data_IF_494945940269
#
_entry.id   IF_494945940269
#
_cell.length_a   1.000
_cell.length_b   1.000
_cell.length_c   1.000
_cell.angle_alpha   90.00
_cell.angle_beta   90.00
_cell.angle_gamma   90.00
#
_symmetry.space_group_name_H-M   'P 1'
#
loop_
_entity.id
_entity.type
_entity.pdbx_description
1 polymer ?
#
# COMPACT_ATOMS: atom_id res chain seq x y z
N UNK A 1 9.01 -11.77 23.56
CA UNK A 1 8.02 -11.55 22.84
C UNK A 1 9.17 -10.76 21.71
N UNK A 2 9.57 -10.77 20.29
CA UNK A 2 10.46 -10.44 19.36
C UNK A 2 10.06 -8.61 19.06
N UNK A 3 10.41 -7.64 19.58
CA UNK A 3 9.60 -6.33 19.46
C UNK A 3 10.08 -6.07 18.25
N UNK A 4 9.17 -5.39 17.70
CA UNK A 4 9.58 -4.62 15.92
C UNK A 4 9.33 -5.70 14.95
N UNK A 5 9.22 -7.15 15.25
CA UNK A 5 9.52 -8.15 14.55
C UNK A 5 7.97 -8.39 14.07
N UNK A 6 7.29 -7.78 12.89
CA UNK A 6 6.00 -7.62 12.29
C UNK A 6 5.71 -9.21 11.28
N UNK A 7 5.07 -9.88 11.37
CA UNK A 7 4.37 -10.74 10.10
C UNK A 7 4.64 -12.35 10.83
N UNK A 8 4.21 -12.84 9.61
CA UNK A 8 4.18 -14.47 10.11
C UNK A 8 5.68 -15.34 9.27
N UNK A 9 5.90 -16.22 10.22
CA UNK A 9 7.35 -16.72 9.42
C UNK A 9 6.48 -18.28 8.36
N UNK A 10 5.09 -18.47 8.81
CA UNK A 10 4.70 -19.49 7.87
C UNK A 10 5.11 -20.81 8.00
N UNK A 11 6.34 -21.09 8.29
CA UNK A 11 6.60 -22.21 8.75
C UNK A 11 8.02 -22.72 7.72
N UNK A 12 8.64 -21.99 7.22
CA UNK A 12 9.55 -21.46 5.93
C UNK A 12 10.42 -20.40 6.40
N UNK A 13 11.84 -21.15 6.36
CA UNK A 13 13.11 -20.12 6.52
C UNK A 13 12.98 -18.88 5.18
N UNK A 14 13.81 -17.83 5.43
CA UNK A 14 13.82 -16.45 4.43
C UNK A 14 14.11 -16.44 3.31
N UNK A 15 14.59 -17.50 2.80
CA UNK A 15 14.90 -17.58 1.24
C UNK A 15 13.44 -17.91 0.60
N UNK A 16 13.24 -18.93 0.77
CA UNK A 16 11.85 -19.59 0.86
C UNK A 16 10.54 -18.85 1.07
N UNK A 17 10.61 -18.33 1.94
CA UNK A 17 9.70 -16.85 2.38
C UNK A 17 9.54 -16.42 1.25
N UNK A 18 10.97 -15.68 0.80
CA UNK A 18 10.98 -14.68 0.13
C UNK A 18 10.43 -15.30 -1.65
N UNK A 19 11.24 -16.48 -2.07
CA UNK A 19 10.89 -16.82 -3.13
C UNK A 19 8.95 -17.31 -3.19
N UNK A 20 8.13 -17.91 -2.24
CA UNK A 20 6.83 -17.99 -2.18
C UNK A 20 6.40 -16.73 -2.47
N UNK A 21 6.67 -15.66 -1.73
CA UNK A 21 5.94 -14.05 -1.62
C UNK A 21 6.21 -13.52 -3.45
N UNK A 22 7.33 -13.71 -3.95
CA UNK A 22 7.62 -13.50 -5.02
C UNK A 22 6.90 -14.52 -5.80
N UNK A 23 6.58 -15.93 -6.39
CA UNK A 23 6.02 -16.32 -7.22
C UNK A 23 4.41 -15.95 -6.89
N UNK A 24 3.96 -15.68 -5.39
CA UNK A 24 2.65 -15.80 -5.53
C UNK A 24 1.75 -14.62 -5.85
N UNK A 25 3.23 -12.78 -6.25
CA UNK A 25 3.05 -12.10 -6.43
C UNK A 25 3.12 -11.77 -8.17
N UNK A 26 3.85 -12.62 -8.60
CA UNK A 26 4.37 -12.21 -10.38
C UNK A 26 2.57 -13.55 -10.56
N UNK A 27 2.10 -14.40 -10.12
CA UNK A 27 0.89 -15.16 -10.26
C UNK A 27 -0.48 -14.00 -10.10
N UNK A 28 -0.49 -13.09 -8.83
CA UNK A 28 -1.61 -12.23 -8.73
C UNK A 28 -1.29 -11.43 -9.95
N UNK A 29 -0.21 -10.46 -10.25
CA UNK A 29 0.14 -9.42 -11.29
C UNK A 29 -0.38 -10.35 -12.51
N UNK A 30 0.37 -11.87 -12.90
CA UNK A 30 0.17 -11.65 -14.18
C UNK A 30 -1.12 -12.28 -14.69
N UNK A 31 -2.19 -12.65 -13.60
CA UNK A 31 -4.23 -12.95 -13.66
C UNK A 31 -4.59 -11.29 -14.49
N UNK A 32 -3.69 -10.47 -14.36
CA UNK A 32 -4.26 -8.81 -15.47
C UNK A 32 -4.11 -9.45 -16.30
N UNK A 33 -3.29 -9.48 -17.22
CA UNK A 33 -3.46 -9.92 -18.71
C UNK A 33 -3.71 -11.33 -18.88
N UNK A 34 -4.58 -11.96 -19.42
CA UNK A 34 -5.05 -13.06 -19.37
C UNK A 34 -4.89 -12.87 -21.09
N UNK A 35 -4.09 -14.36 -21.48
CA UNK A 35 -4.29 -14.34 -23.29
C UNK A 35 -5.56 -15.08 -23.17
N UNK A 36 -6.32 -14.66 -23.79
CA UNK A 36 -7.65 -15.59 -24.47
C UNK A 36 -8.06 -16.56 -24.75
N UNK A 37 -6.65 -17.73 -25.37
CA UNK A 37 -6.63 -18.50 -26.05
C UNK A 37 -5.94 -19.61 -25.01
N UNK A 38 -5.36 -18.89 -23.51
CA UNK A 38 -4.73 -19.79 -22.91
C UNK A 38 -6.10 -20.91 -22.13
N UNK A 39 -5.92 -22.57 -22.39
CA UNK A 39 -6.92 -23.13 -21.49
C UNK A 39 -6.70 -23.02 -20.17
N UNK A 40 -5.29 -22.67 -19.42
CA UNK A 40 -5.45 -22.75 -17.83
C UNK A 40 -5.43 -21.39 -17.11
N UNK A 41 -6.63 -20.73 -18.34
CA UNK A 41 -6.46 -19.27 -17.97
C UNK A 41 -7.21 -18.64 -16.14
N UNK A 42 -7.19 -17.61 -15.70
CA UNK A 42 -7.88 -17.78 -14.61
C UNK A 42 -9.66 -17.36 -14.44
N UNK A 43 -10.18 -18.07 -14.00
CA UNK A 43 -11.53 -17.68 -14.16
C UNK A 43 -12.29 -15.95 -14.12
N UNK A 44 -11.08 -15.63 -13.41
CA UNK A 44 -11.24 -14.22 -12.93
C UNK A 44 -9.70 -13.03 -12.79
N UNK A 45 -9.72 -12.31 -13.73
CA UNK A 45 -8.81 -11.23 -13.92
C UNK A 45 -8.30 -10.45 -12.31
N UNK A 46 -7.07 -10.72 -11.99
CA UNK A 46 -6.77 -9.81 -10.95
C UNK A 46 -6.60 -10.44 -9.02
N UNK A 47 -6.85 -11.34 -9.67
CA UNK A 47 -7.33 -12.89 -8.41
C UNK A 47 -6.63 -14.03 -7.89
N UNK A 48 -6.10 -14.43 -6.91
CA UNK A 48 -5.72 -16.09 -6.61
C UNK A 48 -6.57 -16.38 -5.52
N UNK A 49 -6.52 -17.84 -5.15
CA UNK A 49 -6.80 -18.30 -3.67
C UNK A 49 -6.03 -19.16 -3.15
N UNK A 50 -5.54 -18.37 -2.12
CA UNK A 50 -4.18 -18.51 -1.24
C UNK A 50 -4.93 -19.72 0.13
N UNK A 51 -4.05 -19.05 1.21
CA UNK A 51 -4.20 -19.21 2.93
C UNK A 51 -4.76 -18.06 3.08
N UNK A 52 -5.72 -17.69 4.27
CA UNK A 52 -5.87 -16.56 4.84
C UNK A 52 -4.60 -15.99 5.20
N UNK A 53 -3.37 -16.39 6.32
CA UNK A 53 -1.97 -15.98 6.74
C UNK A 53 -1.55 -15.22 5.58
N UNK A 54 -1.06 -16.61 4.34
CA UNK A 54 -0.51 -15.99 3.12
C UNK A 54 -0.94 -14.94 2.74
N UNK A 55 -2.31 -14.80 1.85
CA UNK A 55 -3.09 -13.30 2.16
C UNK A 55 -2.39 -11.90 2.76
N UNK A 56 -2.42 -12.42 3.95
CA UNK A 56 -2.42 -11.40 4.87
C UNK A 56 -0.64 -10.95 4.80
N UNK A 57 -0.14 -11.92 4.83
CA UNK A 57 1.40 -11.46 4.86
C UNK A 57 1.64 -10.59 3.59
N UNK A 58 1.26 -11.25 1.83
CA UNK A 58 1.41 -10.98 1.30
C UNK A 58 0.91 -9.65 0.52
N UNK A 59 -0.41 -9.04 1.27
CA UNK A 59 -0.73 -7.69 1.18
C UNK A 59 0.43 -6.45 1.26
N UNK A 60 0.82 -6.46 1.81
CA UNK A 60 2.34 -5.24 2.39
C UNK A 60 3.12 -5.20 1.02
N UNK A 61 3.61 -6.68 0.58
CA UNK A 61 4.75 -6.90 -0.69
C UNK A 61 3.87 -6.18 -1.93
N UNK A 62 2.85 -6.46 -1.78
CA UNK A 62 2.05 -5.85 -2.91
C UNK A 62 1.64 -4.36 -3.00
N UNK A 63 1.15 -4.13 -2.00
CA UNK A 63 0.81 -2.57 -1.77
C UNK A 63 1.89 -1.98 -1.95
N UNK A 64 3.15 -2.27 -1.65
CA UNK A 64 4.92 -2.07 -1.45
C UNK A 64 5.19 -1.74 -3.32
N UNK A 65 4.69 -2.92 -3.93
CA UNK A 65 4.99 -2.86 -5.95
C UNK A 65 4.06 -1.74 -6.19
N UNK A 66 3.25 -1.30 -6.10
CA UNK A 66 2.30 -0.45 -6.65
C UNK A 66 2.60 0.67 -6.64
N UNK A 67 3.30 0.62 -5.06
CA UNK A 67 3.64 2.24 -4.92
C UNK A 67 3.95 2.64 -5.51
N UNK A 68 5.58 2.07 -5.80
CA UNK A 68 6.98 1.57 -6.78
C UNK A 68 6.36 2.21 -7.41
N UNK A 69 5.17 1.71 -8.52
CA UNK A 69 4.73 1.52 -9.76
C UNK A 69 4.05 3.14 -10.15
N UNK A 70 3.10 3.69 -9.04
CA UNK A 70 2.06 5.21 -9.44
C UNK A 70 3.63 5.77 -9.10
N UNK A 71 4.53 5.57 -8.00
CA UNK A 71 5.76 7.06 -7.61
C UNK A 71 6.78 7.15 -9.23
N UNK A 72 6.79 6.47 -10.10
CA UNK A 72 7.29 5.64 -11.34
C UNK A 72 6.56 6.60 -12.38
N UNK A 73 5.02 6.51 -12.31
CA UNK A 73 4.33 7.28 -13.35
C UNK A 73 4.27 8.65 -13.62
N UNK A 74 4.14 8.91 -11.99
CA UNK A 74 4.58 10.77 -11.90
C UNK A 74 6.02 10.79 -12.30
N UNK A 75 6.97 10.52 -12.46
CA UNK A 75 8.13 10.74 -13.05
C UNK A 75 8.44 10.36 -14.60
N UNK A 76 7.60 9.49 -14.74
CA UNK A 76 7.17 9.56 -16.38
C UNK A 76 6.44 10.69 -17.13
N UNK A 77 5.04 11.23 -16.68
CA UNK A 77 4.53 11.71 -16.87
C UNK A 77 5.75 13.76 -16.79
N UNK A 78 6.76 14.13 -15.57
CA UNK A 78 6.94 14.80 -15.98
C UNK A 78 8.41 14.86 -16.67
N UNK A 79 8.55 13.82 -17.39
CA UNK A 79 9.63 13.20 -18.24
C UNK A 79 9.05 13.61 -19.94
N UNK A 80 7.80 13.34 -19.58
CA UNK A 80 6.92 13.51 -21.05
C UNK A 80 7.30 14.65 -21.57
N UNK A 81 7.15 15.70 -20.51
CA UNK A 81 6.78 17.51 -21.01
C UNK A 81 8.50 17.48 -21.91
N UNK A 82 9.39 16.76 -21.76
CA UNK A 82 10.72 16.92 -22.24
C UNK A 82 11.11 15.78 -23.20
N UNK A 83 10.25 14.80 -23.77
CA UNK A 83 10.66 13.64 -24.34
C UNK A 83 10.66 14.20 -25.70
N UNK A 84 10.86 13.36 -27.23
CA UNK A 84 10.63 13.55 -28.35
C UNK A 84 9.99 12.82 -29.16
N UNK A 85 9.16 12.77 -30.14
CA UNK A 85 8.74 12.14 -30.66
C UNK A 85 9.70 11.64 -31.76
N UNK A 86 10.63 12.26 -32.18
CA UNK A 86 11.46 11.77 -33.38
C UNK A 86 11.61 10.15 -33.21
N UNK A 87 11.14 9.07 -34.56
CA UNK A 87 11.57 8.11 -34.45
C UNK A 87 13.29 7.76 -33.75
N UNK A 88 13.19 6.54 -33.51
CA UNK A 88 14.76 6.03 -32.88
C UNK A 88 15.83 5.98 -33.99
N UNK A 89 16.81 6.58 -33.87
CA UNK A 89 17.76 6.78 -34.78
C UNK A 89 18.00 7.97 -35.96
N UNK A 90 16.88 8.54 -35.98
CA UNK A 90 16.61 9.74 -36.77
C UNK A 90 17.70 10.87 -36.62
N UNK A 91 18.16 11.80 -37.76
CA UNK A 91 18.95 12.83 -37.31
C UNK A 91 18.34 13.54 -35.61
N UNK A 92 16.67 13.84 -36.10
CA UNK A 92 16.01 14.57 -35.47
C UNK A 92 16.24 14.23 -34.03
N UNK A 93 16.82 12.52 -33.87
CA UNK A 93 16.55 12.20 -32.00
C UNK A 93 18.03 12.33 -31.76
N UNK A 94 19.03 12.15 -32.84
CA UNK A 94 20.54 12.58 -31.93
C UNK A 94 20.81 13.73 -32.39
N UNK A 95 19.89 14.72 -33.03
CA UNK A 95 20.00 16.44 -32.36
C UNK A 95 19.67 16.72 -31.21
N UNK A 96 18.37 15.99 -30.59
CA UNK A 96 17.74 15.90 -29.39
C UNK A 96 18.35 15.54 -28.33
N UNK A 97 19.49 14.29 -28.79
CA UNK A 97 20.67 13.84 -27.74
C UNK A 97 21.21 14.68 -26.94
N UNK A 98 21.83 15.33 -28.11
CA UNK A 98 23.04 16.64 -27.76
C UNK A 98 22.24 17.88 -26.87
N UNK A 99 20.81 17.87 -27.08
CA UNK A 99 20.07 19.13 -26.62
C UNK A 99 20.09 18.57 -24.98
N UNK A 100 20.31 20.12 -24.20
CA UNK A 100 19.52 20.71 -23.06
C UNK A 100 18.44 19.42 -22.50
N UNK A 101 17.22 19.34 -23.60
CA UNK A 101 16.32 19.22 -23.24
C UNK A 101 16.51 17.57 -22.95
N UNK A 102 17.20 16.97 -23.28
CA UNK A 102 17.86 15.33 -22.69
C UNK A 102 18.32 15.10 -22.18
N UNK A 103 19.05 16.32 -21.11
CA UNK A 103 19.71 16.06 -19.65
C UNK A 103 18.19 16.57 -18.91
N UNK A 104 17.53 17.58 -19.35
CA UNK A 104 16.32 17.77 -18.08
C UNK A 104 15.81 16.63 -18.36
N UNK A 105 15.22 15.85 -19.83
CA UNK A 105 14.35 14.35 -19.53
C UNK A 105 15.18 13.35 -18.98
N UNK A 106 16.56 13.06 -18.91
CA UNK A 106 17.16 12.27 -18.28
C UNK A 106 17.30 12.11 -17.03
N UNK A 107 16.77 13.73 -16.15
CA UNK A 107 16.93 13.63 -14.68
C UNK A 107 15.67 13.22 -14.51
N UNK A 108 14.56 13.84 -15.36
CA UNK A 108 13.13 13.29 -14.82
C UNK A 108 12.67 12.09 -14.88
N UNK A 109 13.51 11.16 -15.76
CA UNK A 109 13.21 9.45 -15.86
C UNK A 109 13.99 8.60 -15.34
N UNK A 110 14.80 9.23 -14.61
CA UNK A 110 15.91 9.06 -14.31
C UNK A 110 15.17 7.46 -12.90
N UNK A 111 14.32 8.47 -12.15
CA UNK A 111 14.00 8.01 -10.80
C UNK A 111 12.95 6.73 -10.83
N UNK A 112 11.75 6.95 -12.05
CA UNK A 112 11.16 5.85 -12.78
C UNK A 112 11.86 5.03 -13.09
N UNK A 113 13.14 4.68 -13.41
CA UNK A 113 14.10 3.84 -13.94
C UNK A 113 14.38 3.00 -12.83
N UNK A 114 14.85 3.62 -12.12
CA UNK A 114 15.79 3.10 -10.39
C UNK A 114 14.44 2.26 -9.87
N UNK A 115 12.94 2.90 -9.93
CA UNK A 115 11.99 2.20 -9.13
C UNK A 115 11.31 0.86 -10.08
N UNK A 116 11.36 0.84 -11.26
CA UNK A 116 11.61 -0.10 -12.34
C UNK A 116 12.34 -1.25 -11.70
N UNK A 117 13.70 -1.11 -11.83
CA UNK A 117 14.84 -1.76 -11.36
C UNK A 117 14.39 -2.30 -10.11
N UNK A 118 14.01 -1.53 -9.07
CA UNK A 118 13.77 -2.00 -8.01
C UNK A 118 12.87 -2.77 -7.96
N UNK A 119 11.16 -2.70 -8.65
CA UNK A 119 10.44 -4.08 -8.37
C UNK A 119 10.74 -4.67 -9.33
N UNK A 120 11.59 -5.21 -10.42
CA UNK A 120 12.25 -5.87 -10.90
C UNK A 120 13.09 -6.89 -9.53
N UNK A 121 14.04 -6.15 -8.96
CA UNK A 121 14.89 -7.46 -8.17
C UNK A 121 14.40 -7.64 -6.86
N UNK A 122 12.69 -7.39 -7.04
CA UNK A 122 11.71 -8.19 -5.87
C UNK A 122 10.26 -9.21 -6.77
N UNK A 123 10.65 -9.09 -8.01
CA UNK A 123 9.61 -9.85 -8.72
C UNK A 123 10.36 -11.01 -9.52
N UNK A 124 11.64 -10.62 -9.68
CA UNK A 124 12.57 -11.25 -11.14
C UNK A 124 11.65 -11.73 -12.13
N UNK A 125 10.59 -10.57 -12.75
CA UNK A 125 9.78 -11.56 -13.78
C UNK A 125 9.58 -9.92 -14.68
N UNK A 126 9.49 -9.80 -15.87
CA UNK A 126 9.62 -8.90 -16.99
C UNK A 126 8.19 -8.61 -17.03
N UNK A 127 7.60 -9.71 -17.52
CA UNK A 127 6.58 -9.59 -18.15
C UNK A 127 5.10 -8.75 -16.67
N UNK A 128 5.06 -9.65 -15.36
CA UNK A 128 4.71 -8.82 -14.09
C UNK A 128 5.28 -7.49 -13.71
N UNK A 129 6.60 -7.25 -14.00
CA UNK A 129 7.02 -5.48 -13.97
C UNK A 129 6.23 -4.89 -15.00
N UNK A 130 6.02 -5.57 -16.41
CA UNK A 130 5.40 -4.60 -17.58
C UNK A 130 3.72 -3.92 -16.77
N UNK A 131 3.14 -5.30 -16.68
CA UNK A 131 1.84 -4.79 -16.13
C UNK A 131 1.57 -4.38 -14.72
N UNK A 132 2.56 -4.71 -14.07
CA UNK A 132 2.58 -3.36 -13.17
C UNK A 132 2.30 -2.09 -13.52
N UNK A 133 3.31 -1.77 -13.86
CA UNK A 133 3.86 -0.55 -14.24
C UNK A 133 3.13 0.58 -15.66
N UNK A 134 2.84 -0.25 -16.45
CA UNK A 134 1.53 -0.35 -17.74
C UNK A 134 -0.02 -0.33 -17.19
N UNK A 135 -0.41 -0.96 -16.34
CA UNK A 135 -1.73 -1.07 -16.26
C UNK A 135 -2.47 -0.73 -14.90
N UNK A 136 -1.42 -1.41 -13.92
CA UNK A 136 -2.22 -1.50 -12.22
C UNK A 136 -1.80 0.51 -11.92
N UNK A 137 -0.20 0.60 -12.24
CA UNK A 137 -0.06 2.26 -12.02
C UNK A 137 -1.67 3.19 -12.33
N UNK A 138 -1.91 3.06 -13.78
CA UNK A 138 -2.91 3.61 -14.50
C UNK A 138 -4.22 3.50 -13.30
N UNK A 139 -4.43 2.08 -13.29
CA UNK A 139 -5.93 1.88 -12.48
C UNK A 139 -5.80 1.96 -11.10
N UNK A 140 -4.62 2.24 -10.65
CA UNK A 140 -4.99 2.62 -9.07
C UNK A 140 -4.29 4.58 -9.02
N UNK A 141 -4.09 4.72 -9.93
CA UNK A 141 -3.50 6.58 -9.88
C UNK A 141 -3.83 7.24 -8.92
N UNK A 142 -5.49 6.94 -8.59
CA UNK A 142 -6.25 8.17 -8.33
C UNK A 142 -6.29 7.75 -6.50
N UNK A 143 -5.85 6.40 -6.16
CA UNK A 143 -6.06 5.94 -4.70
C UNK A 143 -5.18 5.62 -4.00
N UNK A 144 -5.20 6.21 -2.79
CA UNK A 144 -4.02 6.48 -1.60
C UNK A 144 -3.91 4.88 -0.68
N UNK A 145 -3.51 3.98 -1.31
CA UNK A 145 -3.42 2.90 -0.74
C UNK A 145 -4.43 1.93 -0.81
N UNK A 146 -4.43 0.40 -0.33
CA UNK A 146 -5.47 -0.20 -0.41
C UNK A 146 -5.95 -0.55 -1.30
N UNK A 147 -4.53 -1.27 -2.32
CA UNK A 147 -5.13 -2.02 -3.69
C UNK A 147 -5.74 -3.41 -3.72
N UNK A 148 -5.01 -3.89 -2.70
CA UNK A 148 -5.40 -5.22 -2.62
C UNK A 148 -6.78 -5.52 -1.38
N UNK A 149 -7.61 -6.52 -2.00
CA UNK A 149 -8.78 -7.09 -1.11
C UNK A 149 -8.51 -8.38 -0.61
N UNK A 150 -8.49 -8.70 0.60
CA UNK A 150 -8.93 -10.39 1.00
C UNK A 150 -10.14 -10.76 1.50
N UNK A 151 -10.77 -11.79 0.87
CA UNK A 151 -11.78 -12.10 1.40
C UNK A 151 -11.65 -13.42 1.62
N UNK A 152 -12.31 -13.75 2.93
CA UNK A 152 -12.23 -15.38 3.44
C UNK A 152 -13.20 -15.95 2.51
N UNK A 153 -12.93 -17.24 2.31
CA UNK A 153 -13.53 -18.37 1.66
C UNK A 153 -14.68 -19.11 2.78
N UNK A 154 -15.77 -19.29 2.70
CA UNK A 154 -16.72 -20.22 3.04
C UNK A 154 -16.02 -21.54 3.49
N UNK A 155 -15.67 -22.19 2.31
CA UNK A 155 -15.28 -23.03 2.29
C UNK A 155 -13.68 -23.74 3.14
N UNK A 156 -13.31 -24.86 3.39
CA UNK A 156 -11.65 -24.52 4.22
C UNK A 156 -11.32 -25.77 2.70
N UNK A 157 -10.07 -25.59 3.00
CA UNK A 157 -9.67 -26.80 2.12
C UNK A 157 -9.35 -28.22 2.95
N UNK A 158 -9.48 -28.95 1.90
CA UNK A 158 -9.95 -30.62 2.15
C UNK A 158 -8.66 -30.89 2.01
N UNK A 159 -8.50 -31.69 3.32
CA UNK A 159 -7.16 -32.85 3.58
C UNK A 159 -6.56 -31.89 5.05
N UNK A 160 -6.41 -30.50 4.78
CA UNK A 160 -6.15 -30.20 5.88
C UNK A 160 -6.34 -28.68 6.96
N UNK A 161 -7.82 -28.86 6.63
CA UNK A 161 -8.90 -28.05 6.47
C UNK A 161 -8.54 -26.64 7.41
N UNK A 162 -7.30 -26.34 6.14
CA UNK A 162 -6.85 -24.92 6.18
C UNK A 162 -8.04 -23.81 5.56
N UNK A 163 -8.16 -22.29 6.28
CA UNK A 163 -8.92 -21.74 6.50
C UNK A 163 -8.09 -20.77 4.67
N UNK A 164 -8.93 -21.06 3.81
CA UNK A 164 -8.67 -19.90 2.57
C UNK A 164 -9.18 -19.02 2.32
N UNK A 165 -8.29 -18.16 1.67
CA UNK A 165 -8.62 -16.79 1.16
C UNK A 165 -8.74 -16.25 -0.34
N UNK A 166 -9.37 -15.19 -0.30
CA UNK A 166 -9.55 -14.95 -2.01
C UNK A 166 -8.67 -13.75 -1.76
N UNK A 167 -7.46 -13.45 -2.51
CA UNK A 167 -6.57 -11.94 -2.47
C UNK A 167 -7.24 -11.61 -4.11
N UNK A 168 -7.81 -10.54 -4.00
CA UNK A 168 -7.71 -9.41 -5.61
C UNK A 168 -7.79 -8.35 -5.45
N UNK A 169 -7.16 -7.49 -6.56
CA UNK A 169 -7.37 -6.39 -6.83
C UNK A 169 -8.16 -5.28 -6.81
N UNK A 170 -8.53 -4.34 -6.01
CA UNK A 170 -9.76 -3.51 -5.57
C UNK A 170 -10.25 -2.67 -7.40
N UNK A 171 -11.34 -2.39 -7.21
CA UNK A 171 -12.08 -1.40 -8.60
C UNK A 171 -13.20 -2.20 -9.07
N UNK A 172 -13.17 -2.93 -9.81
CA UNK A 172 -13.77 -3.98 -10.79
C UNK A 172 -15.35 -3.94 -10.15
N UNK A 173 -15.46 -5.23 -8.96
CA UNK A 173 -16.02 -5.78 -8.57
C UNK A 173 -16.18 -5.11 -7.12
N UNK A 174 -15.98 -3.80 -6.66
CA UNK A 174 -16.12 -3.20 -5.57
C UNK A 174 -17.80 -3.51 -4.74
N UNK A 175 -17.89 -4.31 -3.85
CA UNK A 175 -19.18 -3.88 -3.46
C UNK A 175 -19.65 -2.28 -3.01
N UNK A 176 -20.55 -2.31 -4.36
CA UNK A 176 -21.11 -1.23 -4.40
C UNK A 176 -22.06 -0.92 -2.81
N UNK A 177 -20.84 -0.03 -1.94
CA UNK A 177 -21.62 0.36 -0.54
C UNK A 177 -23.52 0.76 -1.35
N UNK A 178 -24.36 -0.22 -0.96
CA UNK A 178 -25.65 0.38 -1.23
C UNK A 178 -25.94 1.75 -0.52
N UNK A 179 -26.47 2.95 -0.49
CA UNK A 179 -26.69 4.30 0.33
C UNK A 179 -27.60 3.60 1.48
N UNK A 180 -26.86 4.13 2.76
CA UNK A 180 -27.36 3.29 4.13
C UNK A 180 -29.35 3.83 3.72
N UNK A 181 -30.33 2.81 3.61
CA UNK A 181 -31.50 3.14 3.75
C UNK A 181 -31.58 3.54 4.81
N UNK A 182 -32.43 5.03 4.88
CA UNK A 182 -32.39 5.73 5.76
C UNK A 182 -33.49 5.09 7.18
N UNK A 183 -32.79 5.20 8.03
CA UNK A 183 -33.54 4.14 9.03
C UNK A 183 -35.26 4.87 9.06
N UNK A 184 -36.25 3.66 8.96
CA UNK A 184 -37.27 3.83 8.96
C UNK A 184 -37.42 5.22 9.98
N UNK A 185 -38.30 5.98 9.71
CA UNK A 185 -38.92 6.93 10.62
C UNK A 185 -40.24 6.27 10.99
N UNK A 186 -40.30 5.86 12.15
CA UNK A 186 -41.57 5.32 12.65
C UNK A 186 -42.40 6.97 13.26
N UNK A 187 -43.62 6.72 12.04
CA UNK A 187 -44.61 7.77 11.96
C UNK A 187 -45.24 7.07 13.19
N UNK A 188 -45.41 8.10 13.91
CA UNK A 188 -46.43 7.64 14.98
C UNK A 188 -47.36 8.15 14.52
N UNK A 189 -48.33 7.40 14.08
CA UNK A 189 -50.11 8.00 14.12
C UNK A 189 -50.72 8.51 15.00
N UNK A 190 -50.41 9.48 15.53
CA UNK A 190 -51.17 10.37 16.31
C UNK A 190 -52.59 10.37 15.32
N UNK A 191 -53.49 9.18 16.51
CA UNK A 191 -55.25 9.16 15.83
C UNK A 191 -55.73 11.11 15.79
N UNK A 192 -56.44 11.16 14.73
CA UNK A 192 -57.00 12.78 14.83
C UNK A 192 -57.64 13.26 15.96
N UNK A 193 -57.79 14.22 16.26
CA UNK A 193 -58.75 14.97 16.70
C UNK A 193 -58.67 16.57 15.56
N UNK A 194 -59.93 17.31 16.09
CA UNK A 194 -59.38 18.56 14.94
C UNK A 194 -59.01 19.72 15.22
N UNK A 195 -58.61 20.71 14.99
CA UNK A 195 -58.45 21.86 14.52
C UNK A 195 -58.66 22.96 16.00
N UNK A 196 -57.20 23.85 15.07
CA UNK A 196 -57.35 25.09 15.56
C UNK A 196 -55.95 25.42 14.96
N UNK A 197 -56.21 26.45 13.97
CA UNK A 197 -54.84 26.94 13.43
C UNK A 197 -54.99 28.60 14.11
N UNK A 198 -53.83 29.03 14.53
CA UNK A 198 -53.03 30.56 14.36
C UNK A 198 -51.82 30.38 14.34
N UNK A 199 -51.37 31.52 13.69
CA UNK A 199 -49.91 31.84 13.70
C UNK A 199 -49.01 32.56 14.94
N UNK A 200 -48.14 31.86 15.11
CA UNK A 200 -46.40 33.42 15.51
C UNK A 200 -47.06 33.12 17.19
N UNK A 201 -45.37 33.06 17.58
CA UNK A 201 -44.70 33.42 18.56
C UNK A 201 -44.46 32.56 19.55
N UNK A 202 -42.97 32.47 19.77
CA UNK A 202 -41.59 32.40 21.03
C UNK A 202 -42.70 33.00 22.18
N UNK A 203 -42.06 32.40 22.88
CA UNK A 203 -41.97 32.74 25.00
C UNK A 203 -43.19 33.09 25.66
N UNK A 204 -43.29 31.62 26.70
CA UNK A 204 -43.69 31.38 27.78
C UNK A 204 -42.72 31.30 28.62
N UNK A 205 -41.37 30.62 29.31
CA UNK A 205 -41.24 31.10 30.35
C UNK A 205 -42.20 30.21 31.08
N UNK A 206 -41.05 29.81 31.76
CA UNK A 206 -40.50 29.53 33.28
C UNK A 206 -42.12 29.29 34.21
N UNK A 207 -41.71 28.10 35.34
CA UNK A 207 -42.24 27.73 36.14
C UNK A 207 -42.37 26.39 36.56
N UNK A 208 -42.12 25.15 37.04
CA UNK A 208 -41.12 25.10 38.32
C UNK A 208 -40.92 24.27 38.95
N UNK A 209 -39.53 24.48 39.82
CA UNK A 209 -39.12 24.07 40.30
C UNK A 209 -38.55 22.02 40.73
N UNK A 210 -37.29 22.28 40.15
CA UNK A 210 -36.58 21.90 41.72
C UNK A 210 -36.04 20.70 42.66
N UNK A 211 -34.83 20.42 42.63
CA UNK A 211 -34.27 19.78 43.50
C UNK A 211 -34.17 18.25 43.44
N UNK A 212 -33.16 17.60 44.04
CA UNK A 212 -31.41 17.94 44.45
C UNK A 212 -31.16 16.84 43.75
N UNK A 213 -29.61 17.97 43.76
CA UNK A 213 -28.06 17.33 44.39
C UNK A 213 -27.75 15.80 44.67
N UNK A 214 -26.54 15.31 44.61
CA UNK A 214 -25.02 16.21 44.48
C UNK A 214 -24.18 15.04 44.24
N UNK A 215 -23.34 14.80 43.60
CA UNK A 215 -21.98 15.21 43.84
C UNK A 215 -20.90 14.06 44.01
N UNK A 216 -19.83 14.03 42.95
CA UNK A 216 -18.16 13.48 43.40
C UNK A 216 -17.69 13.19 42.85
N UNK A 217 -17.07 13.90 42.56
CA UNK A 217 -15.39 14.97 42.05
C UNK A 217 -14.44 13.41 41.48
N UNK A 218 -13.59 13.35 40.97
CA UNK A 218 -12.36 14.60 40.82
C UNK A 218 -11.27 13.57 41.32
N UNK A 219 -9.97 13.65 40.83
CA UNK A 219 -9.34 14.55 40.45
C UNK A 219 -7.67 13.40 40.22
N UNK A 220 -7.06 13.52 39.51
CA UNK A 220 -5.76 14.52 38.83
C UNK A 220 -4.69 14.31 38.01
N UNK A 221 -4.12 15.13 37.03
CA UNK A 221 -3.32 15.39 36.61
C UNK A 221 -1.59 15.05 36.57
N UNK A 222 -1.32 14.93 35.68
CA UNK A 222 0.13 15.50 35.27
C UNK A 222 0.70 14.95 34.28
N UNK A 223 1.67 16.23 33.45
CA UNK A 223 2.27 16.23 32.55
C UNK A 223 3.23 17.58 32.70
N UNK A 224 4.30 17.69 31.31
CA UNK A 224 5.81 16.41 31.42
C UNK A 224 6.99 17.16 32.05
N UNK A 225 7.88 16.24 32.28
CA UNK A 225 9.13 17.05 32.54
C UNK A 225 10.13 16.50 31.43
N UNK A 226 10.90 17.29 30.80
CA UNK A 226 12.29 17.16 30.18
C UNK A 226 13.36 17.78 30.94
N UNK A 227 14.37 17.11 31.31
CA UNK A 227 16.05 17.84 31.57
C UNK A 227 16.65 16.77 31.09
N UNK A 228 18.02 17.33 30.58
CA UNK A 228 18.90 16.48 30.18
C UNK A 228 20.49 16.09 31.35
N UNK A 229 21.64 15.76 30.84
CA UNK A 229 22.94 15.69 31.19
C UNK A 229 22.92 14.93 32.22
N UNK A 230 24.68 14.82 32.03
CA UNK A 230 25.70 14.23 32.86
C UNK A 230 26.48 12.79 31.97
N UNK A 231 27.68 13.02 31.93
CA UNK A 231 28.41 12.01 31.29
C UNK A 231 28.89 11.07 32.11
N UNK A 232 29.83 10.28 32.12
CA UNK A 232 31.03 9.64 32.54
C UNK A 232 31.45 8.52 31.87
N UNK A 233 33.02 8.32 31.29
CA UNK A 233 33.34 8.24 30.46
C UNK A 233 34.41 7.06 30.90
N UNK A 234 34.86 5.80 30.59
CA UNK A 234 36.29 5.29 30.84
C UNK A 234 36.24 3.60 30.38
N UNK A 235 37.37 3.19 28.96
CA UNK A 235 37.80 2.39 28.85
C UNK A 235 37.79 1.03 29.14
N UNK A 236 37.81 0.56 27.75
CA UNK A 236 38.74 -0.91 27.78
C UNK A 236 39.40 -0.81 26.49
N UNK A 237 40.53 -1.09 25.73
CA UNK A 237 41.25 -1.17 24.99
C UNK A 237 41.40 -2.40 24.84
N UNK A 238 41.51 -2.82 23.54
CA UNK A 238 42.07 -4.51 23.03
C UNK A 238 42.48 -4.19 21.26
N UNK A 239 43.83 -3.73 21.12
CA UNK A 239 44.62 -3.79 19.73
C UNK A 239 44.70 -5.22 18.89
N UNK A 240 44.16 -5.28 17.88
CA UNK A 240 45.25 -6.31 17.21
C UNK A 240 45.40 -5.60 15.63
N UNK A 241 46.67 -5.27 15.37
CA UNK A 241 47.22 -4.53 14.10
C UNK A 241 48.27 -5.49 13.69
N UNK A 242 48.11 -6.05 12.46
CA UNK A 242 49.26 -6.47 11.45
C UNK A 242 48.52 -6.85 10.13
N UNK A 243 49.15 -5.92 9.46
CA UNK A 243 49.82 -5.35 8.31
C UNK A 243 50.80 -6.54 8.12
N UNK A 244 50.38 -7.06 6.76
CA UNK A 244 52.12 -7.28 5.78
C UNK A 244 51.43 -6.93 4.05
N UNK A 245 52.78 -6.05 3.80
CA UNK A 245 52.53 -5.24 2.75
C UNK A 245 54.52 -5.38 2.38
N UNK A 246 54.94 -6.39 1.93
CA UNK A 246 56.87 -6.35 1.70
C UNK A 246 56.60 -7.47 0.73
N UNK A 247 56.99 -7.22 -0.40
CA UNK A 247 58.17 -6.54 -1.29
C UNK A 247 58.43 -6.78 -2.76
N UNK A 248 58.80 -5.64 -3.45
CA UNK A 248 59.23 -5.66 -5.01
C UNK A 248 60.64 -6.34 -5.23
N UNK A 249 61.07 -6.83 -5.98
CA UNK A 249 62.48 -7.30 -5.87
C UNK A 249 62.17 -7.39 -8.11
N UNK A 250 63.36 -6.69 -8.43
CA UNK A 250 63.52 -6.59 -9.54
C UNK A 250 65.15 -7.53 -10.09
N UNK A 251 64.50 -7.84 -11.12
CA UNK A 251 65.72 -8.58 -12.11
C UNK A 251 65.46 -10.39 -12.76
N UNK A 252 65.43 -10.26 -13.76
CA UNK A 252 66.13 -10.41 -14.89
C UNK A 252 65.52 -10.31 -16.66
#
# INVERSE_FOLDING_TARGET
MRHRVRGRKLGRNASHRKAMFRNMAVSLIKTVRVDEEDPDRPRVAGRIVTTVPKAKELRPFIEKLITLAKKAAVHESAAAEYATDADRNSEEYQQWRKSDRWQQWSQKISPAVALRRRAFSMLRDRDAVSILFDELAERFADREGGYTRIVRLAEVRLGDAGAQALIEFVGERDREKAKRRAAPVVEEETSGESAVSDDDAEEMMASDLSGDESAESSESDDAPAAEEDSADAAEDGGEDTAADTEEEEAKE
#
